data_IF_212846470162
#
_entry.id   IF_212846470162
#
_cell.length_a   1.000
_cell.length_b   1.000
_cell.length_c   1.000
_cell.angle_alpha   90.00
_cell.angle_beta   90.00
_cell.angle_gamma   90.00
#
_symmetry.space_group_name_H-M   'P 1'
#
loop_
_entity.id
_entity.type
_entity.pdbx_description
1 polymer ?
#
# COMPACT_ATOMS: atom_id res chain seq x y z
N UNK A 1 -26.34 -19.49 11.64
CA UNK A 1 -24.62 -19.10 11.77
C UNK A 1 -24.63 -17.67 11.36
N UNK A 2 -23.46 -16.86 11.90
CA UNK A 2 -22.99 -15.65 11.71
C UNK A 2 -22.52 -15.94 10.45
N UNK A 3 -23.35 -15.38 9.52
CA UNK A 3 -22.25 -15.29 8.42
C UNK A 3 -21.84 -13.56 8.55
N UNK A 4 -20.03 -14.30 9.17
CA UNK A 4 -18.76 -13.05 9.50
C UNK A 4 -18.88 -12.55 7.34
N UNK A 5 -19.59 -11.47 7.36
CA UNK A 5 -19.38 -10.42 6.45
C UNK A 5 -17.64 -10.00 6.38
N UNK A 6 -16.85 -10.28 5.48
CA UNK A 6 -15.80 -10.17 5.19
C UNK A 6 -15.36 -8.44 5.41
N UNK A 7 -15.08 -8.53 6.37
CA UNK A 7 -14.70 -7.19 7.25
C UNK A 7 -13.94 -6.00 5.83
N UNK A 8 -14.27 -4.91 5.13
CA UNK A 8 -13.59 -4.26 4.27
C UNK A 8 -12.06 -3.68 4.94
N UNK A 9 -11.09 -4.84 4.17
CA UNK A 9 -9.64 -4.22 4.25
C UNK A 9 -8.93 -3.26 3.62
N UNK A 10 -9.00 -2.10 4.32
CA UNK A 10 -8.06 -0.83 2.87
C UNK A 10 -6.67 -1.92 2.58
N UNK A 11 -5.98 -2.33 3.27
CA UNK A 11 -4.74 -3.09 2.97
C UNK A 11 -4.87 -4.19 1.60
N UNK A 12 -6.18 -4.91 1.85
CA UNK A 12 -6.85 -5.59 0.58
C UNK A 12 -6.33 -4.93 -0.39
N UNK A 13 -7.77 -4.16 -0.77
CA UNK A 13 -8.14 -2.89 -1.84
C UNK A 13 -6.75 -2.63 -2.21
N UNK A 14 -5.66 -2.12 -1.91
CA UNK A 14 -4.32 -1.73 -1.89
C UNK A 14 -3.75 -2.97 -2.80
N UNK A 15 -3.27 -4.01 -2.15
CA UNK A 15 -2.86 -5.05 -3.00
C UNK A 15 -3.06 -5.31 -4.18
N UNK A 16 -4.70 -5.20 -4.15
CA UNK A 16 -5.35 -5.50 -5.61
C UNK A 16 -4.95 -4.77 -6.45
N UNK A 17 -4.82 -3.48 -6.25
CA UNK A 17 -4.92 -2.24 -7.14
C UNK A 17 -3.58 -2.53 -7.77
N UNK A 18 -2.35 -2.76 -6.38
CA UNK A 18 -0.60 -2.78 -6.78
C UNK A 18 -0.49 -4.14 -7.76
N UNK A 19 -1.74 -5.54 -7.58
CA UNK A 19 -1.69 -6.81 -8.45
C UNK A 19 -2.07 -6.43 -10.00
N UNK A 20 -3.42 -5.74 -10.20
CA UNK A 20 -3.64 -5.91 -10.86
C UNK A 20 -4.29 -4.62 -11.50
N UNK A 21 -4.30 -3.73 -11.42
CA UNK A 21 -4.56 -2.43 -12.42
C UNK A 21 -3.26 -2.30 -13.05
N UNK A 22 -3.82 -1.79 -14.42
CA UNK A 22 -3.38 -1.06 -15.60
C UNK A 22 -3.23 0.80 -15.74
N UNK A 23 -3.44 0.84 -14.18
CA UNK A 23 -3.00 2.61 -14.53
C UNK A 23 -2.39 2.68 -13.78
N UNK A 24 -1.05 2.99 -14.08
CA UNK A 24 0.06 3.61 -13.33
C UNK A 24 -0.46 4.59 -12.30
N UNK A 25 -0.94 5.84 -12.69
CA UNK A 25 -1.30 6.97 -11.21
C UNK A 25 -2.22 6.10 -10.01
N UNK A 26 -3.10 5.00 -10.48
CA UNK A 26 -3.68 4.05 -9.60
C UNK A 26 -2.55 3.52 -8.74
N UNK A 27 -1.60 2.91 -9.46
CA UNK A 27 -1.11 2.17 -8.95
C UNK A 27 -0.01 3.03 -8.14
N UNK A 28 1.00 3.75 -8.53
CA UNK A 28 1.44 4.96 -7.24
C UNK A 28 0.92 4.97 -6.28
N UNK A 29 -0.28 5.60 -6.19
CA UNK A 29 -1.30 5.76 -5.52
C UNK A 29 -1.45 4.66 -4.68
N UNK A 30 -1.35 3.49 -5.14
CA UNK A 30 -1.63 2.66 -4.04
C UNK A 30 -1.00 2.06 -2.81
N UNK A 31 0.64 1.63 -3.88
CA UNK A 31 1.78 1.68 -3.01
C UNK A 31 1.81 2.90 -1.99
N UNK A 32 1.79 4.50 -2.29
CA UNK A 32 1.95 5.38 -1.55
C UNK A 32 0.98 5.21 -0.30
N UNK A 33 -0.59 4.64 -0.41
CA UNK A 33 -1.31 4.09 0.64
C UNK A 33 -0.96 3.02 1.50
N UNK A 34 -0.57 2.07 0.66
CA UNK A 34 -0.29 0.98 1.17
C UNK A 34 1.57 1.12 2.44
N UNK A 35 2.11 1.47 1.65
CA UNK A 35 3.63 1.66 2.80
C UNK A 35 2.86 2.40 4.04
N UNK A 36 2.30 3.57 3.63
CA UNK A 36 1.74 4.61 4.73
C UNK A 36 1.16 3.93 5.97
N UNK A 37 -0.24 3.10 5.30
CA UNK A 37 -0.87 2.37 6.15
C UNK A 37 -0.43 1.29 7.09
N UNK A 38 1.01 0.61 6.98
CA UNK A 38 1.32 -0.38 7.53
C UNK A 38 2.49 0.70 8.45
N UNK A 39 2.27 2.17 8.62
CA UNK A 39 3.76 2.75 8.95
C UNK A 39 4.03 2.23 10.63
N UNK A 40 5.06 2.45 11.30
CA UNK A 40 5.35 2.00 12.47
C UNK A 40 4.71 2.59 13.67
N UNK A 41 3.56 3.48 13.20
CA UNK A 41 3.24 4.46 14.01
C UNK A 41 2.06 4.09 15.20
N UNK A 42 1.92 2.27 15.25
CA UNK A 42 1.20 1.97 16.10
C UNK A 42 -0.68 2.05 15.54
N UNK A 43 -1.16 2.31 14.56
CA UNK A 43 -2.15 2.11 14.16
C UNK A 43 -2.28 1.90 12.96
N UNK A 44 -2.37 0.30 12.71
CA UNK A 44 -2.45 -0.61 11.36
C UNK A 44 -4.10 0.14 10.76
N UNK A 45 -3.96 1.41 9.84
CA UNK A 45 -4.91 1.99 9.42
C UNK A 45 -5.19 0.98 8.58
N UNK A 46 -4.44 -0.12 8.05
CA UNK A 46 -4.85 -0.54 7.29
C UNK A 46 -5.77 -2.09 7.03
N UNK A 47 -6.54 -2.05 8.55
CA UNK A 47 -7.45 -3.38 8.28
C UNK A 47 -6.77 -4.37 7.70
N UNK A 48 -7.10 -5.56 8.59
CA UNK A 48 -6.64 -7.09 7.89
C UNK A 48 -5.45 -7.14 8.27
N UNK A 49 -4.88 -8.08 7.31
CA UNK A 49 -3.26 -9.06 7.77
C UNK A 49 -2.27 -7.80 7.74
N UNK A 50 -1.50 -7.63 8.79
CA UNK A 50 -0.08 -6.73 8.65
C UNK A 50 0.54 -7.83 7.15
N UNK A 51 1.76 -7.01 7.31
CA UNK A 51 2.59 -7.22 6.11
C UNK A 51 4.52 -7.03 6.51
N UNK A 52 4.90 -7.58 6.42
CA UNK A 52 6.39 -7.62 6.94
C UNK A 52 7.08 -6.78 5.99
N UNK A 53 8.12 -6.15 7.03
CA UNK A 53 9.03 -4.85 6.77
C UNK A 53 9.50 -4.90 5.43
N UNK A 54 9.60 -6.32 4.59
CA UNK A 54 10.35 -6.56 3.76
C UNK A 54 9.65 -5.81 2.27
N UNK A 55 8.61 -6.58 2.65
CA UNK A 55 7.26 -6.15 1.60
C UNK A 55 7.04 -4.70 1.89
N UNK A 56 6.88 -3.89 2.57
CA UNK A 56 7.08 -2.75 2.63
C UNK A 56 8.00 -1.72 1.84
N UNK A 57 9.09 -2.28 2.33
CA UNK A 57 10.37 -1.97 1.44
C UNK A 57 10.28 -1.72 0.03
N UNK A 58 9.86 -3.38 -0.41
CA UNK A 58 9.49 -3.41 -2.13
C UNK A 58 8.57 -2.87 -3.16
N UNK A 59 7.75 -2.21 -1.90
CA UNK A 59 6.74 -1.57 -2.66
C UNK A 59 6.79 0.25 -2.39
N UNK A 60 8.08 0.50 -1.05
CA UNK A 60 8.66 1.66 -1.66
C UNK A 60 9.20 1.67 -2.65
N UNK A 61 10.50 0.85 -3.03
CA UNK A 61 11.22 0.75 -3.94
C UNK A 61 10.68 0.32 -5.55
N UNK A 62 9.84 0.32 -5.47
CA UNK A 62 8.67 -0.13 -7.05
C UNK A 62 8.06 1.15 -7.07
N UNK A 63 7.84 2.05 -5.87
CA UNK A 63 6.75 3.21 -6.19
C UNK A 63 8.29 4.19 -6.77
N UNK A 64 9.56 3.92 -6.47
CA UNK A 64 10.55 4.92 -6.67
C UNK A 64 10.89 5.02 -7.93
N UNK A 65 11.29 3.44 -8.56
CA UNK A 65 11.87 3.00 -9.92
C UNK A 65 10.65 3.14 -10.48
N UNK A 66 9.84 2.85 -10.53
CA UNK A 66 8.84 2.96 -11.34
C UNK A 66 7.49 4.16 -11.82
N UNK A 67 7.75 4.46 -10.83
CA UNK A 67 6.56 5.97 -10.78
C UNK A 67 7.52 7.34 -10.16
N UNK A 68 8.44 7.26 -10.56
CA UNK A 68 9.06 8.57 -9.83
C UNK A 68 8.55 9.61 -9.94
N UNK A 69 8.64 10.04 -11.19
CA UNK A 69 7.70 11.34 -11.57
C UNK A 69 6.05 11.96 -10.51
N UNK A 70 5.58 10.73 -10.39
CA UNK A 70 4.23 10.96 -9.49
C UNK A 70 4.13 11.84 -8.48
N UNK A 71 3.16 12.21 -8.39
CA UNK A 71 3.42 13.10 -6.61
C UNK A 71 3.37 12.37 -5.83
N UNK A 72 2.82 11.15 -5.78
CA UNK A 72 2.78 10.01 -4.69
C UNK A 72 4.26 9.36 -4.42
N UNK A 73 5.07 10.04 -5.55
CA UNK A 73 6.79 9.41 -5.53
C UNK A 73 7.59 10.56 -4.71
N UNK A 74 6.83 11.67 -4.70
CA UNK A 74 7.27 12.79 -4.57
C UNK A 74 7.18 13.23 -3.13
N UNK A 75 5.94 12.61 -2.64
CA UNK A 75 5.16 12.76 -1.38
C UNK A 75 5.50 11.82 -0.07
N UNK A 76 6.53 10.64 -0.78
CA UNK A 76 7.12 9.88 -0.08
C UNK A 76 8.78 9.73 -0.02
N UNK A 77 9.37 10.95 -0.17
CA UNK A 77 11.31 10.76 -0.31
C UNK A 77 11.80 9.65 1.05
N UNK A 78 11.25 9.14 1.76
CA UNK A 78 12.06 8.00 2.31
C UNK A 78 11.04 6.79 2.99
N UNK A 79 12.23 6.00 2.98
CA UNK A 79 11.29 4.82 3.86
C UNK A 79 11.72 4.69 5.09
N UNK A 80 10.91 4.02 5.80
CA UNK A 80 10.96 3.81 7.72
C UNK A 80 10.73 2.56 7.95
#
# INVERSE_FOLDING_TARGET
SPFSKPTFSRGEVYKNIIRNSNNADLKAYALYRAINCYAPGGLNDCAGIEVDKSVRKEWFDQLKQNYPNTEWAKKLPYYW
#
